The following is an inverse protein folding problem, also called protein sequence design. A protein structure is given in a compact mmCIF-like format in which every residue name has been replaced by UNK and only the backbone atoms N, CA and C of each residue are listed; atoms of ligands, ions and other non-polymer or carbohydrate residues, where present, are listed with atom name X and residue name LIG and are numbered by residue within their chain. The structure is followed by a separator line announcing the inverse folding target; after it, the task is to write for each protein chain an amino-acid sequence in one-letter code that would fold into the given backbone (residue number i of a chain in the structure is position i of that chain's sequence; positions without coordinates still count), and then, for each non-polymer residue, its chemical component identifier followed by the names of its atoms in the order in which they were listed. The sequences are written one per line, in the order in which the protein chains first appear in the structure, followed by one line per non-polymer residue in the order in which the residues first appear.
data_IF_117905781648
#
_entry.id   IF_117905781648
#
_cell.length_a   1.000
_cell.length_b   1.000
_cell.length_c   1.000
_cell.angle_alpha   90.00
_cell.angle_beta   90.00
_cell.angle_gamma   90.00
#
_symmetry.space_group_name_H-M   'P 1'
#
loop_
_entity.id
_entity.type
_entity.pdbx_description
1 polymer ?
#
# COMPACT_ATOMS: atom_id res chain seq x y z
N UNK A 1 16.66 8.28 22.89
CA UNK A 1 15.63 8.97 22.33
C UNK A 1 14.60 9.53 23.34
N UNK A 2 14.01 10.36 23.44
CA UNK A 2 12.67 10.98 24.42
C UNK A 2 11.75 10.39 23.81
N UNK A 3 10.14 10.38 23.85
CA UNK A 3 9.35 10.00 23.31
C UNK A 3 8.83 11.15 22.63
N UNK A 4 9.40 12.43 22.98
CA UNK A 4 9.13 13.56 22.04
C UNK A 4 9.74 13.47 20.59
N UNK A 5 10.91 12.70 20.49
CA UNK A 5 11.76 12.79 19.64
C UNK A 5 11.35 11.50 18.79
N UNK A 6 10.94 10.78 19.07
CA UNK A 6 10.16 9.79 18.89
C UNK A 6 9.01 10.13 18.00
N UNK A 7 7.70 10.59 18.50
CA UNK A 7 6.64 11.19 17.89
C UNK A 7 7.30 12.35 16.76
N UNK A 8 8.50 12.29 16.78
CA UNK A 8 8.80 14.20 16.03
C UNK A 8 9.13 13.15 14.30
N UNK A 9 10.04 11.41 14.62
CA UNK A 9 10.32 10.89 13.65
C UNK A 9 9.11 10.45 13.03
N UNK A 10 8.65 9.87 13.71
CA UNK A 10 7.44 9.29 13.24
C UNK A 10 6.38 10.21 12.11
N UNK A 11 6.09 11.41 12.77
CA UNK A 11 5.20 12.55 11.77
C UNK A 11 5.91 13.07 10.55
N UNK A 12 7.63 12.63 10.72
CA UNK A 12 8.62 13.28 9.30
C UNK A 12 8.47 12.32 8.74
N UNK A 13 8.04 10.51 8.86
CA UNK A 13 8.41 9.71 8.13
C UNK A 13 6.61 9.99 7.55
N UNK A 14 5.64 9.68 8.31
CA UNK A 14 4.08 10.16 7.84
C UNK A 14 4.13 11.01 6.04
N UNK A 15 4.82 12.45 7.08
CA UNK A 15 4.37 13.17 6.06
C UNK A 15 5.59 13.35 4.76
N UNK A 16 6.28 12.44 4.60
CA UNK A 16 7.35 12.10 3.46
C UNK A 16 6.29 11.22 2.70
N UNK A 17 5.48 10.43 3.36
CA UNK A 17 4.87 9.33 2.90
C UNK A 17 3.95 9.74 2.05
N UNK A 18 3.11 10.49 2.69
CA UNK A 18 1.87 11.02 2.38
C UNK A 18 2.30 12.28 0.91
N UNK A 19 3.48 12.80 1.06
CA UNK A 19 4.18 13.78 -0.28
C UNK A 19 4.29 12.39 -1.50
N UNK A 20 5.12 11.10 -1.26
CA UNK A 20 5.20 10.26 -2.06
C UNK A 20 3.85 9.55 -2.60
N UNK A 21 3.19 9.41 -2.01
CA UNK A 21 1.66 8.87 -2.37
C UNK A 21 0.60 9.87 -3.29
N UNK A 22 0.42 11.00 -2.59
CA UNK A 22 0.02 12.06 -3.43
C UNK A 22 0.96 12.27 -4.84
N UNK A 23 2.05 12.45 -4.87
CA UNK A 23 3.03 12.29 -6.14
C UNK A 23 3.01 11.55 -7.06
N UNK A 24 2.55 10.41 -6.69
CA UNK A 24 2.48 8.75 -7.01
C UNK A 24 0.95 8.90 -8.29
N UNK A 25 1.20 8.98 -9.89
CA UNK A 25 -0.36 8.81 -10.26
C UNK A 25 -1.09 7.68 -10.96
N UNK A 26 0.13 6.32 -10.22
CA UNK A 26 -0.68 5.27 -10.53
C UNK A 26 -1.39 4.77 -9.05
N UNK A 27 -1.34 5.44 -8.34
CA UNK A 27 -1.84 4.91 -6.92
C UNK A 27 -3.47 5.69 -6.79
N UNK A 28 -4.03 4.55 -6.13
CA UNK A 28 -5.16 4.66 -5.98
C UNK A 28 -5.64 4.10 -4.71
N UNK A 29 -6.36 5.00 -3.55
CA UNK A 29 -6.81 5.04 -2.58
C UNK A 29 -8.48 5.02 -2.45
N UNK A 30 -8.86 4.30 -1.54
CA UNK A 30 -10.15 3.78 -1.19
C UNK A 30 -10.04 3.79 0.36
N UNK A 31 -11.50 4.15 0.82
CA UNK A 31 -11.64 4.19 1.87
C UNK A 31 -13.56 3.89 2.41
N UNK A 32 -13.34 3.05 3.12
CA UNK A 32 -14.87 2.61 3.48
C UNK A 32 -15.48 3.57 4.88
N UNK A 33 -16.53 4.16 4.69
CA UNK A 33 -17.27 5.10 5.71
C UNK A 33 -18.34 4.20 6.36
N UNK A 34 -18.37 3.92 7.44
CA UNK A 34 -20.07 3.47 7.94
C UNK A 34 -21.05 4.26 8.24
N UNK A 35 -21.98 4.71 7.79
CA UNK A 35 -22.45 5.83 8.03
C UNK A 35 -23.94 5.80 9.17
N UNK A 36 -23.91 4.39 9.67
CA UNK A 36 -24.53 4.29 10.61
C UNK A 36 -23.71 4.16 11.77
N UNK A 37 -22.77 4.76 12.03
CA UNK A 37 -21.51 4.74 12.92
C UNK A 37 -20.83 5.79 12.93
N UNK A 38 -21.50 7.33 12.96
CA UNK A 38 -21.35 8.71 12.70
C UNK A 38 -20.54 8.51 11.59
N UNK A 39 -20.62 8.02 10.39
CA UNK A 39 -19.35 8.27 9.32
C UNK A 39 -18.01 7.98 9.42
N UNK A 40 -17.73 6.93 10.62
CA UNK A 40 -16.55 6.05 11.23
C UNK A 40 -16.09 5.63 9.85
N UNK A 41 -14.54 5.97 9.73
CA UNK A 41 -13.48 5.13 8.77
C UNK A 41 -13.67 3.99 9.00
N UNK A 42 -14.05 2.83 8.45
CA UNK A 42 -13.95 1.38 9.06
C UNK A 42 -12.78 0.75 8.42
N UNK A 43 -12.70 0.68 7.23
CA UNK A 43 -11.44 0.41 6.44
C UNK A 43 -10.94 0.93 5.39
N UNK A 44 -9.73 0.88 4.78
CA UNK A 44 -9.14 1.51 3.45
C UNK A 44 -8.07 0.48 2.70
N UNK A 45 -7.70 0.86 1.64
CA UNK A 45 -7.57 0.45 0.76
C UNK A 45 -6.74 1.27 -0.27
N UNK A 46 -5.25 0.72 -0.59
CA UNK A 46 -4.02 1.19 -1.45
C UNK A 46 -4.08 -0.03 -2.80
N UNK A 47 -4.24 0.93 -3.92
CA UNK A 47 -3.84 0.15 -5.49
C UNK A 47 -3.26 0.86 -5.85
N UNK A 48 -1.68 0.22 -6.49
CA UNK A 48 -1.24 1.02 -7.80
C UNK A 48 -1.39 0.32 -8.98
N UNK A 49 -2.12 0.99 -10.03
CA UNK A 49 -2.81 0.71 -11.09
C UNK A 49 -1.77 0.57 -12.36
N UNK A 50 -1.52 -0.19 -13.45
CA UNK A 50 -0.76 0.33 -14.45
C UNK A 50 -1.72 -0.30 -15.91
N UNK A 51 -2.18 0.19 -16.37
CA UNK A 51 -3.07 0.03 -17.30
C UNK A 51 -2.54 -0.72 -18.91
N UNK A 52 -1.11 -0.14 -19.19
CA UNK A 52 -0.63 -0.38 -20.61
C UNK A 52 0.87 -0.82 -20.30
N UNK A 53 1.50 -1.34 -21.01
CA UNK A 53 2.86 -1.17 -21.05
C UNK A 53 3.66 0.06 -20.78
N UNK A 54 3.22 1.02 -21.54
CA UNK A 54 3.94 1.88 -21.32
C UNK A 54 3.80 2.61 -19.46
N UNK A 55 3.23 2.87 -19.06
CA UNK A 55 2.25 2.90 -17.65
C UNK A 55 3.42 1.20 -17.00
N UNK A 56 3.44 0.24 -17.14
CA UNK A 56 4.07 -1.01 -16.38
C UNK A 56 5.63 -0.68 -16.83
N UNK A 57 6.26 0.06 -17.86
CA UNK A 57 7.68 0.34 -17.59
C UNK A 57 7.64 1.39 -16.26
N UNK A 58 6.91 2.17 -15.72
CA UNK A 58 7.29 2.98 -15.01
C UNK A 58 6.70 2.28 -13.31
N UNK A 59 6.98 1.00 -13.43
CA UNK A 59 7.06 0.02 -11.92
C UNK A 59 8.26 0.42 -11.48
N UNK A 60 8.35 0.81 -10.55
CA UNK A 60 9.48 0.79 -9.23
C UNK A 60 9.46 -0.18 -8.34
N UNK A 61 10.47 -1.74 -9.05
CA UNK A 61 10.30 -2.85 -8.13
C UNK A 61 11.52 -2.24 -7.24
N UNK A 62 10.72 -2.56 -5.71
CA UNK A 62 11.71 -2.84 -4.50
C UNK A 62 12.26 -4.37 -4.31
N UNK A 63 13.45 -2.88 -3.61
CA UNK A 63 14.62 -4.12 -2.87
C UNK A 63 15.02 -4.34 -1.46
N UNK A 64 16.08 -5.46 -1.32
CA UNK A 64 15.99 -5.47 0.07
C UNK A 64 16.89 -4.43 0.77
N UNK A 65 17.59 -3.84 0.14
CA UNK A 65 18.63 -3.04 1.26
C UNK A 65 17.60 -1.60 1.40
N UNK A 66 16.35 -1.38 0.56
CA UNK A 66 15.40 -0.26 0.74
C UNK A 66 14.60 -0.38 2.18
N UNK A 67 14.84 -1.86 2.44
CA UNK A 67 13.67 -2.12 4.12
C UNK A 67 13.87 -0.88 4.86
N UNK A 68 15.12 -0.86 5.71
CA UNK A 68 15.56 -0.12 6.71
C UNK A 68 14.69 1.37 6.24
N UNK A 69 15.04 2.04 5.10
CA UNK A 69 14.38 3.30 4.77
C UNK A 69 12.87 3.35 5.14
N UNK A 70 12.55 2.13 4.61
CA UNK A 70 10.89 1.98 4.69
C UNK A 70 10.45 1.54 5.64
N UNK A 71 10.84 0.86 6.47
CA UNK A 71 10.43 0.86 7.91
C UNK A 71 11.29 0.97 8.85
N UNK A 72 12.15 1.65 9.40
CA UNK A 72 12.78 2.04 9.95
C UNK A 72 13.21 1.55 10.99
N UNK A 73 13.87 1.60 11.93
CA UNK A 73 15.28 1.43 12.93
C UNK A 73 14.60 0.07 13.97
N UNK A 74 13.01 0.19 14.38
CA UNK A 74 12.18 -0.54 14.77
C UNK A 74 11.96 -1.53 14.37
N UNK A 75 12.10 -2.19 12.75
CA UNK A 75 11.93 -3.72 12.36
C UNK A 75 12.96 -4.34 12.64
N UNK A 76 12.74 -5.55 12.39
CA UNK A 76 13.64 -6.63 12.75
C UNK A 76 13.82 -6.84 11.33
N UNK A 77 15.20 -6.35 10.98
CA UNK A 77 15.96 -5.93 9.18
C UNK A 77 15.68 -7.36 8.45
N UNK A 78 16.70 -8.42 9.85
CA UNK A 78 16.82 -9.82 9.00
C UNK A 78 15.28 -10.06 8.36
N UNK A 79 14.76 -10.44 9.69
CA UNK A 79 13.44 -11.19 9.13
C UNK A 79 12.66 -10.52 7.84
N UNK A 80 12.85 -8.74 8.22
CA UNK A 80 11.99 -8.06 6.75
C UNK A 80 12.70 -8.36 5.89
N UNK A 81 13.97 -8.69 5.54
CA UNK A 81 14.70 -8.58 4.17
C UNK A 81 14.99 -9.94 3.95
N UNK A 82 14.94 -11.54 4.72
CA UNK A 82 14.55 -12.40 4.10
C UNK A 82 12.91 -12.98 3.31
N UNK A 83 11.86 -12.25 4.22
CA UNK A 83 10.59 -12.09 3.67
C UNK A 83 10.27 -11.42 3.05
N UNK A 84 10.33 -10.27 2.58
CA UNK A 84 10.09 -9.09 2.02
C UNK A 84 10.81 -9.34 0.24
N UNK A 85 12.29 -9.43 1.00
CA UNK A 85 12.91 -9.20 0.09
C UNK A 85 12.88 -10.21 -1.26
N UNK A 86 12.67 -11.72 -0.98
CA UNK A 86 12.59 -12.44 -1.27
C UNK A 86 10.63 -12.39 -2.23
N UNK A 87 9.95 -11.92 -1.48
CA UNK A 87 8.64 -11.67 -2.18
C UNK A 87 8.89 -10.75 -3.19
N UNK A 88 9.58 -9.29 -3.22
CA UNK A 88 9.93 -8.40 -4.02
C UNK A 88 10.19 -9.49 -5.26
N UNK A 89 11.46 -10.08 -5.38
CA UNK A 89 12.03 -10.57 -6.10
C UNK A 89 11.06 -11.46 -7.01
N UNK A 90 10.53 -12.48 -6.36
CA UNK A 90 9.89 -13.28 -6.98
C UNK A 90 8.13 -12.27 -7.58
N UNK A 91 7.86 -11.39 -6.91
CA UNK A 91 6.68 -10.21 -7.99
C UNK A 91 7.78 -9.63 -9.10
N UNK A 92 8.87 -9.24 -8.99
CA UNK A 92 9.50 -9.15 -10.36
C UNK A 92 9.82 -9.73 -11.34
N UNK A 93 9.85 -10.99 -10.96
CA UNK A 93 10.11 -12.37 -12.01
C UNK A 93 8.60 -12.88 -12.08
N UNK A 94 7.72 -12.26 -11.46
CA UNK A 94 6.03 -13.26 -12.33
C UNK A 94 5.43 -12.09 -12.70
N UNK A 95 5.19 -10.83 -12.46
CA UNK A 95 4.88 -9.91 -12.66
C UNK A 95 5.64 -8.85 -13.47
N UNK A 96 6.26 -8.91 -12.92
CA UNK A 96 7.35 -7.30 -13.21
C UNK A 96 6.83 -6.04 -14.36
N UNK A 97 7.00 -6.23 -15.20
CA UNK A 97 6.75 -4.69 -15.80
C UNK A 97 5.35 -5.29 -16.82
N UNK A 98 4.64 -5.72 -16.14
CA UNK A 98 2.96 -5.61 -16.98
C UNK A 98 2.23 -5.35 -16.79
N UNK A 99 0.78 -5.16 -17.34
CA UNK A 99 -0.10 -4.34 -17.27
C UNK A 99 -0.67 -4.72 -15.80
N UNK A 100 -1.00 -4.43 -14.55
CA UNK A 100 -2.00 -5.40 -13.60
C UNK A 100 -2.39 -3.82 -12.93
N UNK A 101 -3.11 -4.82 -11.75
CA UNK A 101 -3.54 -3.85 -10.52
C UNK A 101 -2.93 -4.59 -9.66
N UNK A 102 -2.23 -3.97 -8.51
CA UNK A 102 -1.49 -4.35 -7.53
C UNK A 102 -2.40 -3.95 -6.37
N UNK A 103 -2.79 -4.85 -5.09
CA UNK A 103 -3.21 -4.16 -3.98
C UNK A 103 -1.76 -4.49 -3.61
N UNK A 104 -1.55 -3.43 -2.70
CA UNK A 104 -0.32 -3.06 -1.95
C UNK A 104 -0.82 -3.24 -0.42
N UNK A 105 -1.73 -2.30 -0.33
CA UNK A 105 -2.41 -2.19 1.81
C UNK A 105 -3.90 -2.66 1.55
N UNK A 106 -4.28 -3.49 2.04
CA UNK A 106 -5.85 -3.78 2.67
C UNK A 106 -5.59 -3.56 4.16
N UNK A 107 -6.41 -2.53 5.09
CA UNK A 107 -6.75 -2.47 6.09
C UNK A 107 -8.40 -2.55 6.56
N UNK A 108 -8.64 -3.51 7.96
CA UNK A 108 -10.37 -3.36 8.18
C UNK A 108 -9.84 -2.83 9.52
N UNK A 109 -10.43 -1.69 10.07
CA UNK A 109 -10.37 -1.88 11.96
C UNK A 109 -11.05 -3.61 12.68
N UNK A 110 -10.16 -3.65 13.70
CA UNK A 110 -10.54 -4.72 14.10
C UNK A 110 -12.35 -5.24 14.81
N UNK A 111 -12.60 -3.80 14.99
CA UNK A 111 -14.28 -3.63 15.79
C UNK A 111 -14.99 -4.21 14.08
N UNK A 112 -14.64 -4.44 13.06
CA UNK A 112 -15.61 -4.34 11.92
C UNK A 112 -15.02 -5.28 10.89
N UNK A 113 -14.22 -5.75 11.45
CA UNK A 113 -13.57 -7.29 10.87
C UNK A 113 -14.82 -8.00 10.02
N UNK A 114 -14.81 -8.50 9.48
CA UNK A 114 -16.03 -9.85 8.79
C UNK A 114 -17.57 -9.26 8.46
N UNK A 115 -17.67 -8.08 8.71
CA UNK A 115 -18.73 -7.28 8.03
C UNK A 115 -18.77 -6.64 6.22
N UNK A 116 -17.68 -7.16 5.88
CA UNK A 116 -17.67 -6.99 4.02
C UNK A 116 -17.07 -5.84 3.59
N UNK A 117 -16.11 -4.87 4.70
CA UNK A 117 -15.65 -3.81 4.37
C UNK A 117 -14.41 -4.05 3.41
N UNK A 118 -13.50 -5.14 4.09
CA UNK A 118 -12.44 -5.30 2.83
C UNK A 118 -12.88 -6.02 1.06
N UNK A 119 -13.72 -6.84 1.51
CA UNK A 119 -14.36 -7.56 0.23
C UNK A 119 -14.80 -6.58 -0.48
N UNK A 120 -15.56 -5.35 -0.07
CA UNK A 120 -16.30 -4.43 -0.80
C UNK A 120 -14.79 -3.55 -1.97
N UNK A 121 -13.80 -3.35 -0.76
CA UNK A 121 -12.51 -2.74 -1.20
C UNK A 121 -11.94 -3.58 -2.50
N UNK A 122 -11.95 -5.21 -2.05
CA UNK A 122 -11.12 -5.63 -3.13
C UNK A 122 -11.81 -5.52 -4.81
N UNK A 123 -13.15 -5.59 -4.30
CA UNK A 123 -14.44 -5.30 -5.66
C UNK A 123 -14.16 -4.10 -6.51
N UNK A 124 -13.83 -3.10 -5.75
CA UNK A 124 -13.36 -1.82 -5.98
C UNK A 124 -12.40 -2.01 -6.60
N UNK A 125 -11.48 -2.26 -6.36
CA UNK A 125 -9.89 -2.01 -6.92
C UNK A 125 -10.40 -3.50 -8.24
N UNK A 126 -10.85 -4.20 -8.57
CA UNK A 126 -11.00 -4.70 -9.67
C UNK A 126 -11.79 -4.16 -11.03
N UNK A 127 -12.44 -3.54 -10.60
CA UNK A 127 -13.01 -2.34 -11.00
C UNK A 127 -12.32 -1.02 -12.20
N UNK A 128 -10.95 -1.30 -11.29
CA UNK A 128 -10.70 -0.46 -11.64
C UNK A 128 -9.67 -0.57 -13.30
N UNK A 129 -9.52 -2.02 -13.67
CA UNK A 129 -9.39 -2.86 -15.08
C UNK A 129 -10.29 -2.65 -15.85
N UNK A 130 -11.76 -2.79 -15.26
CA UNK A 130 -12.39 -2.40 -16.51
C UNK A 130 -12.50 -1.25 -16.97
N UNK A 131 -13.04 -0.12 -16.04
CA UNK A 131 -13.44 1.04 -16.70
C UNK A 131 -12.06 2.00 -17.68
N UNK A 132 -11.42 1.20 -18.03
CA UNK A 132 -10.13 1.88 -19.23
C UNK A 132 -9.80 0.88 -20.60
N UNK A 133 -10.91 -0.08 -20.59
CA UNK A 133 -11.44 -1.31 -21.87
C UNK A 133 -12.71 -0.31 -22.59
#
# INVERSE_FOLDING_TARGET
MSAEEISNKERERAERVIKEWEANPFMKIFKVIDTDLDNEMIAFAIFLVYRNDEEAKEIKIRHADEIESLFGDRVNLEVARDFLGRLWEVKARVVGKTPHVQLMQLATSPRHQRRGAGQLLVQRGQNLLIACT
#
